data_IF_981290326737
#
_entry.id   IF_981290326737
#
_cell.length_a   1.000
_cell.length_b   1.000
_cell.length_c   1.000
_cell.angle_alpha   90.00
_cell.angle_beta   90.00
_cell.angle_gamma   90.00
#
_symmetry.space_group_name_H-M   'P 1'
#
loop_
_entity.id
_entity.type
_entity.pdbx_description
1 polymer ?
#
# COMPACT_ATOMS: atom_id res chain seq x y z
N UNK A 1 -20.42 -29.89 13.03
CA UNK A 1 -18.37 -30.05 12.59
C UNK A 1 -18.30 -29.45 11.21
N UNK A 2 -17.68 -28.72 11.30
CA UNK A 2 -17.02 -28.05 9.97
C UNK A 2 -16.23 -29.02 9.25
N UNK A 3 -16.25 -30.52 9.06
CA UNK A 3 -15.83 -31.36 8.42
C UNK A 3 -16.42 -31.69 6.73
N UNK A 4 -16.82 -30.45 6.46
CA UNK A 4 -18.25 -30.43 5.12
C UNK A 4 -16.93 -30.29 4.18
N UNK A 5 -17.36 -30.73 2.96
CA UNK A 5 -16.42 -30.39 2.06
C UNK A 5 -16.40 -28.74 1.80
N UNK A 6 -17.65 -27.91 1.51
CA UNK A 6 -17.83 -27.02 1.76
C UNK A 6 -17.19 -25.66 2.47
N UNK A 7 -17.13 -26.56 4.01
CA UNK A 7 -16.23 -25.76 5.14
C UNK A 7 -14.99 -25.72 4.78
N UNK A 8 -14.25 -26.83 4.86
CA UNK A 8 -13.02 -27.00 4.11
C UNK A 8 -12.41 -26.56 2.69
N UNK A 9 -13.74 -26.43 1.86
CA UNK A 9 -13.17 -25.20 0.59
C UNK A 9 -13.08 -23.34 1.12
N UNK A 10 -14.34 -23.49 1.57
CA UNK A 10 -13.93 -22.36 2.15
C UNK A 10 -12.76 -21.56 3.02
N UNK A 11 -12.19 -22.51 3.95
CA UNK A 11 -11.08 -22.37 4.90
C UNK A 11 -9.69 -22.01 3.49
N UNK A 12 -10.02 -22.96 3.05
CA UNK A 12 -8.75 -22.76 1.89
C UNK A 12 -9.00 -21.59 1.14
N UNK A 13 -9.84 -20.84 0.81
CA UNK A 13 -9.97 -19.93 -0.06
C UNK A 13 -10.11 -18.70 0.92
N UNK A 14 -9.98 -18.72 2.61
CA UNK A 14 -10.44 -17.24 3.42
C UNK A 14 -8.59 -17.29 3.62
N UNK A 15 -7.84 -18.76 3.86
CA UNK A 15 -6.10 -18.26 4.18
C UNK A 15 -5.55 -18.10 3.02
N UNK A 16 -6.32 -18.14 1.56
CA UNK A 16 -5.50 -17.39 0.10
C UNK A 16 -5.80 -16.51 0.22
N UNK A 17 -6.95 -16.01 0.11
CA UNK A 17 -7.26 -14.25 0.11
C UNK A 17 -6.57 -13.74 1.48
N UNK A 18 -6.45 -13.97 2.48
CA UNK A 18 -5.37 -13.42 3.95
C UNK A 18 -4.14 -13.13 3.48
N UNK A 19 -3.47 -14.54 2.49
CA UNK A 19 -1.92 -14.15 2.58
C UNK A 19 -1.83 -13.51 1.35
N UNK A 20 -2.46 -13.25 0.03
CA UNK A 20 -2.40 -12.68 -1.08
C UNK A 20 -2.53 -11.15 -0.32
N UNK A 21 -3.88 -10.77 0.91
CA UNK A 21 -4.34 -9.35 1.22
C UNK A 21 -3.14 -9.40 1.44
N UNK A 22 -2.12 -9.50 2.55
CA UNK A 22 -1.12 -9.22 3.56
C UNK A 22 -0.23 -8.75 2.67
N UNK A 23 0.05 -9.67 1.33
CA UNK A 23 1.00 -9.47 0.34
C UNK A 23 0.58 -8.03 -0.30
N UNK A 24 -0.58 -7.17 -0.41
CA UNK A 24 -0.46 -6.18 -0.98
C UNK A 24 -0.47 -5.34 0.13
N UNK A 25 -0.95 -5.41 1.19
CA UNK A 25 -0.14 -4.57 2.27
C UNK A 25 0.79 -4.25 2.39
N UNK A 26 1.78 -5.40 2.30
CA UNK A 26 2.99 -5.05 2.31
C UNK A 26 3.67 -4.31 1.49
N UNK A 27 3.16 -4.54 0.27
CA UNK A 27 3.74 -3.33 -1.30
C UNK A 27 3.40 -2.03 -1.04
N UNK A 28 2.23 -2.04 -0.30
CA UNK A 28 1.42 -0.60 -0.26
C UNK A 28 2.70 0.29 1.07
N UNK A 29 3.20 -0.67 1.89
CA UNK A 29 3.52 0.07 2.99
C UNK A 29 5.28 -0.03 2.30
N UNK A 30 5.52 -0.79 1.69
CA UNK A 30 7.21 -0.47 0.90
C UNK A 30 7.23 0.44 0.08
N UNK A 31 6.66 0.66 -0.44
CA UNK A 31 6.56 1.80 -1.42
C UNK A 31 6.20 3.00 -0.91
N UNK A 32 5.45 3.20 0.45
CA UNK A 32 5.33 4.46 1.23
C UNK A 32 6.76 4.32 1.42
N UNK A 33 7.05 3.48 2.22
CA UNK A 33 8.55 3.62 3.38
C UNK A 33 9.62 4.35 2.53
N UNK A 34 9.46 3.76 0.58
CA UNK A 34 10.56 4.47 0.03
C UNK A 34 10.56 5.86 0.00
N UNK A 35 9.04 6.31 -0.12
CA UNK A 35 8.98 7.83 -0.44
C UNK A 35 9.63 8.60 0.86
N UNK A 36 8.99 7.77 2.28
CA UNK A 36 9.53 8.43 3.33
C UNK A 36 10.98 8.65 3.48
N UNK A 37 11.76 7.05 3.19
CA UNK A 37 13.32 7.15 3.61
C UNK A 37 13.92 8.51 2.55
N UNK A 38 13.42 8.11 1.24
CA UNK A 38 13.87 9.57 0.21
C UNK A 38 13.97 11.19 0.19
N UNK A 39 12.78 11.66 1.07
CA UNK A 39 12.30 12.75 2.27
C UNK A 39 13.55 12.42 3.01
N UNK A 40 13.69 11.88 4.03
CA UNK A 40 14.70 11.81 4.99
C UNK A 40 16.03 11.88 4.40
N UNK A 41 16.41 11.14 3.54
CA UNK A 41 18.10 11.54 2.87
C UNK A 41 18.26 12.60 1.84
N UNK A 42 16.92 13.68 1.92
CA UNK A 42 16.77 14.86 1.51
C UNK A 42 17.23 15.21 -0.01
N UNK A 43 17.44 14.36 -1.02
CA UNK A 43 17.06 14.66 -2.24
C UNK A 43 15.79 14.42 -2.54
N UNK A 44 15.06 15.80 -3.21
CA UNK A 44 13.76 16.25 -3.48
C UNK A 44 13.72 15.06 -5.33
N UNK A 45 14.90 14.85 -6.09
CA UNK A 45 14.43 14.91 -7.21
C UNK A 45 14.15 12.64 -7.05
N UNK A 46 15.27 12.00 -6.17
CA UNK A 46 14.51 11.00 -6.02
C UNK A 46 13.05 10.74 -4.71
N UNK A 47 13.08 11.71 -3.83
CA UNK A 47 11.82 11.41 -3.41
C UNK A 47 10.41 12.04 -4.47
N UNK A 48 10.53 12.62 -5.53
CA UNK A 48 9.63 13.17 -6.35
C UNK A 48 9.85 12.00 -7.17
N UNK A 49 10.21 11.01 -7.54
CA UNK A 49 10.59 9.71 -8.58
C UNK A 49 10.10 8.74 -7.82
N UNK A 50 10.08 8.42 -6.52
CA UNK A 50 9.48 7.35 -5.18
C UNK A 50 8.14 7.71 -5.15
N UNK A 51 7.59 9.13 -4.74
CA UNK A 51 6.00 9.06 -5.01
C UNK A 51 5.47 9.20 -6.55
N UNK A 52 5.99 9.55 -7.14
CA UNK A 52 5.43 9.05 -8.46
C UNK A 52 5.90 7.27 -8.56
N UNK A 53 6.53 6.42 -8.16
CA UNK A 53 6.18 5.14 -8.44
C UNK A 53 5.04 4.65 -7.26
N UNK A 54 5.50 5.41 -6.38
CA UNK A 54 4.22 4.63 -5.02
C UNK A 54 2.72 5.13 -5.81
N UNK A 55 2.11 6.18 -6.03
CA UNK A 55 1.50 6.67 -6.52
C UNK A 55 0.47 5.65 -7.02
N UNK A 56 0.58 4.66 -7.83
CA UNK A 56 -0.09 3.91 -8.72
C UNK A 56 -0.78 2.53 -8.07
N UNK A 57 0.59 2.29 -6.80
CA UNK A 57 0.46 1.17 -6.50
C UNK A 57 -0.44 1.37 -4.66
N UNK A 58 -0.87 2.43 -4.06
CA UNK A 58 -1.30 2.94 -3.60
C UNK A 58 -2.80 3.09 -3.87
N UNK A 59 -3.07 3.50 -4.68
CA UNK A 59 -4.43 3.73 -5.93
C UNK A 59 -4.90 2.21 -5.77
N UNK A 60 -4.16 1.34 -6.33
CA UNK A 60 -4.47 -0.24 -6.54
C UNK A 60 -4.72 -0.82 -5.25
N UNK A 61 -4.13 -0.42 -3.81
CA UNK A 61 -4.53 -0.58 -2.70
C UNK A 61 -6.27 -0.58 -2.01
N UNK A 62 -6.38 0.57 -2.80
CA UNK A 62 -7.95 1.45 -2.98
C UNK A 62 -8.90 0.48 -3.31
N UNK A 63 -8.89 0.15 -4.79
CA UNK A 63 -9.26 -0.57 -5.71
C UNK A 63 -9.42 -2.16 -5.33
N UNK A 64 -8.47 -2.40 -4.74
CA UNK A 64 -8.35 -3.88 -4.47
C UNK A 64 -9.25 -4.46 -2.75
N UNK A 65 -10.21 -2.68 -2.40
CA UNK A 65 -10.41 -2.85 -0.87
C UNK A 65 -9.80 -2.72 0.04
N UNK A 66 -8.13 -3.11 0.38
CA UNK A 66 -7.54 -3.02 1.30
C UNK A 66 -6.82 -2.10 2.09
N UNK A 67 -7.53 -0.99 1.75
CA UNK A 67 -6.73 0.07 2.76
C UNK A 67 -8.03 1.43 1.98
N UNK A 68 -8.83 1.94 2.75
CA UNK A 68 -9.72 2.73 2.54
C UNK A 68 -8.98 4.26 1.71
N UNK A 69 -9.84 4.63 0.80
CA UNK A 69 -9.38 5.80 -0.18
C UNK A 69 -9.30 6.90 0.75
N UNK A 70 -9.63 7.03 1.47
CA UNK A 70 -9.44 8.15 2.12
C UNK A 70 -8.04 8.33 3.23
N UNK A 71 -8.12 7.07 3.46
CA UNK A 71 -6.57 7.07 4.18
C UNK A 71 -5.38 7.14 2.77
N UNK A 72 -5.44 6.57 1.74
CA UNK A 72 -4.44 6.39 0.37
C UNK A 72 -4.61 7.98 0.61
N UNK A 73 -5.50 9.10 0.23
CA UNK A 73 -5.61 10.35 -0.21
C UNK A 73 -5.21 11.19 0.51
N UNK A 74 -5.33 11.47 2.35
CA UNK A 74 -4.19 11.66 2.80
C UNK A 74 -3.11 11.84 2.79
N UNK A 75 -2.38 9.92 2.85
CA UNK A 75 -0.98 9.98 3.11
C UNK A 75 -0.72 10.91 1.38
N UNK A 76 -0.97 10.25 0.48
CA UNK A 76 -0.78 11.15 -0.96
C UNK A 76 -0.47 12.40 -0.88
N UNK A 77 -1.82 13.25 -0.04
CA UNK A 77 -1.47 14.26 0.12
C UNK A 77 -0.42 15.15 0.99
N UNK A 78 0.20 14.54 2.35
CA UNK A 78 0.92 14.75 3.38
C UNK A 78 2.51 14.42 2.68
N UNK A 79 2.21 13.22 1.67
CA UNK A 79 3.41 13.00 0.85
C UNK A 79 4.31 13.92 -0.06
N UNK A 80 3.16 14.38 -0.74
CA UNK A 80 3.48 15.71 -1.58
C UNK A 80 3.78 16.66 -1.10
N UNK A 81 3.05 17.35 -0.23
CA UNK A 81 3.85 18.70 1.04
C UNK A 81 4.87 18.24 1.17
N UNK A 82 5.17 17.19 1.71
CA UNK A 82 6.81 16.94 2.16
C UNK A 82 7.89 16.74 1.03
N UNK A 83 7.39 16.42 -0.01
CA UNK A 83 8.05 16.65 -1.50
C UNK A 83 8.53 18.09 -1.77
N UNK A 84 7.30 18.85 -1.98
CA UNK A 84 7.73 19.83 -2.06
C UNK A 84 8.03 20.91 -1.77
N UNK A 85 8.27 20.71 -0.17
CA UNK A 85 8.85 21.34 0.77
C UNK A 85 10.01 21.22 0.77
N UNK A 86 11.02 20.50 -0.06
CA UNK A 86 12.34 20.02 -0.20
C UNK A 86 12.96 21.27 -0.92
N UNK A 87 14.15 21.37 -0.61
CA UNK A 87 15.07 22.21 -1.22
C UNK A 87 15.38 22.06 -2.86
#
# INVERSE_FOLDING_TARGET
>A
MANSKQAEKRIRQTRRRTSVNLMRVSRYRTFVKKVELAIAAGDKDVASAALQSAQPIMHSAVNKGIIHRNTVNRKLSRLARRVNSMA
#
